data_IF_048222830500
#
_entry.id   IF_048222830500
#
_cell.length_a   1.000
_cell.length_b   1.000
_cell.length_c   1.000
_cell.angle_alpha   90.00
_cell.angle_beta   90.00
_cell.angle_gamma   90.00
#
_symmetry.space_group_name_H-M   'P 1'
#
loop_
_entity.id
_entity.type
_entity.pdbx_description
1 polymer ?
#
# COMPACT_ATOMS: atom_id res chain seq x y z
N UNK A 1 32.24 30.07 -1.23
CA UNK A 1 32.36 28.93 -0.20
C UNK A 1 30.98 28.21 -0.33
N UNK A 2 30.44 27.29 -1.01
CA UNK A 2 28.66 26.94 -1.00
C UNK A 2 29.01 25.55 -1.67
N UNK A 3 29.64 24.54 -1.63
CA UNK A 3 29.69 23.07 -2.03
C UNK A 3 29.99 22.25 -0.85
N UNK A 4 29.87 22.58 0.11
CA UNK A 4 30.30 21.10 1.18
C UNK A 4 28.96 20.72 1.76
N UNK A 5 27.87 21.71 1.81
CA UNK A 5 26.80 20.73 2.12
C UNK A 5 25.80 19.89 1.45
N UNK A 6 25.96 20.02 -0.18
CA UNK A 6 25.01 19.17 -0.85
C UNK A 6 26.14 18.13 -1.14
N UNK A 7 27.54 18.06 -0.81
CA UNK A 7 28.02 16.51 -1.02
C UNK A 7 27.76 15.99 0.15
N UNK A 8 27.76 16.33 1.26
CA UNK A 8 26.94 15.60 2.92
C UNK A 8 26.44 15.03 2.56
N UNK A 9 24.97 15.77 2.22
CA UNK A 9 23.66 15.05 1.96
C UNK A 9 23.23 14.31 1.14
N UNK A 10 24.35 14.51 -0.94
CA UNK A 10 24.14 12.90 -1.12
C UNK A 10 24.81 11.90 -0.70
N UNK A 11 26.18 12.20 0.10
CA UNK A 11 26.89 10.90 0.29
C UNK A 11 26.14 10.32 1.60
N UNK A 12 25.27 11.24 2.41
CA UNK A 12 24.46 10.49 3.38
C UNK A 12 23.05 9.71 2.88
N UNK A 13 22.76 10.49 1.26
CA UNK A 13 21.68 9.29 1.22
C UNK A 13 22.12 8.53 0.45
N UNK A 14 23.16 8.75 -0.28
CA UNK A 14 23.76 7.05 -1.08
C UNK A 14 24.60 6.53 0.25
N UNK A 15 25.08 6.60 1.45
CA UNK A 15 25.32 5.61 2.48
C UNK A 15 23.91 5.23 3.28
N UNK A 16 22.83 5.58 3.22
CA UNK A 16 21.82 5.43 3.49
C UNK A 16 20.83 4.27 2.41
N UNK A 17 20.93 4.52 1.45
CA UNK A 17 20.46 3.44 0.42
C UNK A 17 21.54 2.37 1.06
N UNK A 18 22.86 2.19 0.63
CA UNK A 18 23.95 1.05 0.93
C UNK A 18 23.28 0.62 2.08
N UNK A 19 23.63 0.80 3.02
CA UNK A 19 22.78 0.73 4.49
C UNK A 19 21.45 0.02 4.16
N UNK A 20 20.25 0.19 3.68
CA UNK A 20 19.19 -0.59 3.26
C UNK A 20 19.66 -1.72 2.68
N UNK A 21 20.25 -1.99 1.14
CA UNK A 21 20.54 -2.83 0.26
C UNK A 21 21.67 -3.95 1.61
N UNK A 22 22.53 -3.36 2.02
CA UNK A 22 23.20 -4.29 3.11
C UNK A 22 22.21 -4.61 4.00
N UNK A 23 21.30 -3.98 4.59
CA UNK A 23 20.30 -4.62 5.33
C UNK A 23 19.36 -5.40 5.22
N UNK A 24 18.89 -5.09 3.90
CA UNK A 24 18.38 -6.23 3.15
C UNK A 24 18.79 -7.08 2.57
N UNK A 25 20.10 -7.42 2.17
CA UNK A 25 21.02 -8.94 1.64
C UNK A 25 21.15 -9.30 3.36
N UNK A 26 21.55 -8.56 4.22
CA UNK A 26 22.12 -8.97 5.79
C UNK A 26 21.25 -9.94 6.48
N UNK A 27 19.48 -9.30 5.79
CA UNK A 27 17.92 -10.21 6.05
C UNK A 27 17.90 -10.98 5.21
N UNK A 28 18.15 -11.13 3.67
CA UNK A 28 18.18 -12.26 3.12
C UNK A 28 19.25 -13.73 3.27
N UNK A 29 20.40 -13.17 3.82
CA UNK A 29 21.37 -13.93 4.23
C UNK A 29 21.04 -14.63 5.59
N UNK A 30 20.27 -13.90 6.86
CA UNK A 30 19.75 -14.69 7.31
C UNK A 30 19.23 -15.11 7.48
N UNK A 31 17.82 -15.60 7.06
CA UNK A 31 16.61 -15.86 6.12
C UNK A 31 16.88 -17.02 5.68
N UNK A 32 17.94 -17.17 4.54
CA UNK A 32 18.49 -18.40 3.68
C UNK A 32 18.75 -19.79 4.66
N UNK A 33 18.95 -19.26 6.41
CA UNK A 33 18.45 -20.43 6.94
C UNK A 33 17.19 -21.02 7.55
N UNK A 34 16.29 -19.91 7.39
CA UNK A 34 14.71 -20.35 8.73
C UNK A 34 14.18 -20.21 6.84
N UNK A 35 13.42 -20.70 7.05
CA UNK A 35 12.02 -21.49 6.32
C UNK A 35 12.41 -22.22 4.58
N UNK A 36 12.14 -23.45 4.60
CA UNK A 36 11.58 -24.09 3.74
C UNK A 36 10.35 -24.20 3.45
N UNK A 37 9.45 -23.06 3.34
CA UNK A 37 8.31 -22.75 3.25
C UNK A 37 8.57 -22.08 1.08
N UNK A 38 7.72 -23.16 0.35
CA UNK A 38 7.55 -21.93 -0.90
C UNK A 38 6.56 -21.40 -1.10
N UNK A 39 6.77 -20.19 -1.44
CA UNK A 39 5.81 -19.40 -1.57
C UNK A 39 4.49 -19.59 -2.47
N UNK A 40 3.40 -19.57 -2.28
CA UNK A 40 2.45 -19.60 -3.14
C UNK A 40 1.97 -18.46 -4.10
N UNK A 41 1.99 -18.37 -5.26
CA UNK A 41 1.59 -17.67 -6.46
C UNK A 41 0.84 -17.17 -6.13
N UNK A 42 -0.77 -17.12 -5.17
CA UNK A 42 -1.57 -16.70 -4.34
C UNK A 42 -1.27 -15.64 -3.90
N UNK A 43 -0.04 -15.47 -2.79
CA UNK A 43 -0.10 -14.64 -2.03
C UNK A 43 1.15 -13.44 -3.05
N UNK A 44 1.59 -13.70 -4.01
CA UNK A 44 2.44 -12.94 -5.01
C UNK A 44 0.84 -11.76 -5.62
N UNK A 45 0.02 -12.45 -6.23
CA UNK A 45 -0.59 -11.14 -6.66
C UNK A 45 -1.37 -10.54 -5.44
N UNK A 46 -2.19 -11.26 -4.44
CA UNK A 46 -2.72 -10.50 -3.39
C UNK A 46 -1.68 -9.35 -2.74
N UNK A 47 -0.67 -9.43 -2.49
CA UNK A 47 0.75 -8.41 -2.29
C UNK A 47 0.10 -7.30 -3.10
N UNK A 48 0.80 -8.05 -4.81
CA UNK A 48 0.74 -7.09 -5.46
C UNK A 48 -0.41 -5.93 -5.65
N UNK A 49 -1.83 -6.64 -5.65
CA UNK A 49 -2.79 -5.43 -5.96
C UNK A 49 -3.22 -4.75 -4.53
N UNK A 50 -2.69 -5.09 -3.75
CA UNK A 50 -2.84 -4.12 -2.41
C UNK A 50 -1.82 -3.17 -1.98
N UNK A 51 -0.70 -3.77 -2.91
CA UNK A 51 0.58 -2.35 -2.68
C UNK A 51 1.07 -2.10 -4.22
N UNK A 52 0.52 -1.41 -4.69
CA UNK A 52 0.69 -2.37 -6.30
C UNK A 52 2.28 -0.78 -6.66
N UNK A 53 2.41 0.01 -5.95
CA UNK A 53 3.57 0.66 -6.68
C UNK A 53 4.82 0.41 -6.06
N UNK A 54 4.48 -0.44 -4.70
CA UNK A 54 5.60 -1.37 -3.79
C UNK A 54 5.71 -2.38 -5.01
N UNK A 55 4.76 -2.71 -5.02
CA UNK A 55 5.06 -4.54 -5.59
C UNK A 55 6.09 -3.85 -7.23
N UNK A 56 5.31 -3.32 -8.04
CA UNK A 56 6.04 -2.77 -9.58
C UNK A 56 7.37 -2.68 -8.84
N UNK A 57 7.83 -1.68 -7.76
CA UNK A 57 9.57 -1.01 -7.28
C UNK A 57 10.40 -2.54 -7.11
N UNK A 58 9.74 -3.48 -6.36
CA UNK A 58 10.22 -5.07 -6.19
C UNK A 58 10.24 -5.58 -7.26
N UNK A 59 9.08 -5.49 -8.19
CA UNK A 59 9.61 -6.39 -9.30
C UNK A 59 10.25 -6.07 -10.43
N UNK A 60 11.02 -4.78 -10.49
CA UNK A 60 11.67 -3.81 -11.31
C UNK A 60 12.99 -4.35 -10.51
N UNK A 61 13.44 -4.23 -9.36
CA UNK A 61 14.67 -4.31 -8.61
C UNK A 61 14.82 -5.88 -8.71
N UNK A 62 14.10 -7.40 -8.80
CA UNK A 62 14.01 -8.15 -9.17
C UNK A 62 14.81 -8.73 -10.30
N UNK A 63 13.90 -8.08 -11.54
CA UNK A 63 14.12 -8.31 -12.97
C UNK A 63 15.81 -7.47 -13.11
N UNK A 64 16.19 -6.50 -12.62
CA UNK A 64 17.62 -6.17 -12.40
C UNK A 64 18.49 -6.73 -11.90
N UNK A 65 18.10 -7.53 -10.49
CA UNK A 65 18.66 -8.57 -10.22
C UNK A 65 19.07 -9.60 -11.05
N UNK A 66 20.55 -10.05 -11.40
CA UNK A 66 21.17 -10.98 -12.06
C UNK A 66 20.44 -12.13 -12.14
N UNK A 67 19.66 -12.73 -13.27
CA UNK A 67 19.07 -14.05 -13.90
C UNK A 67 19.84 -15.41 -12.98
N UNK A 68 20.91 -15.21 -12.71
CA UNK A 68 21.37 -16.14 -11.55
C UNK A 68 20.82 -16.46 -10.29
N UNK A 69 20.23 -15.37 -10.10
CA UNK A 69 19.91 -15.21 -8.59
C UNK A 69 18.23 -15.13 -8.43
N UNK A 70 17.90 -15.46 -9.33
CA UNK A 70 16.11 -15.52 -9.34
C UNK A 70 16.15 -16.95 -9.85
N UNK A 71 17.03 -17.41 -10.20
CA UNK A 71 16.91 -19.12 -10.73
C UNK A 71 16.79 -19.98 -9.68
N UNK A 72 18.38 -19.54 -8.65
CA UNK A 72 18.23 -20.55 -7.57
C UNK A 72 17.25 -20.08 -6.27
N UNK A 73 16.89 -18.76 -6.15
CA UNK A 73 16.18 -18.76 -5.54
C UNK A 73 14.63 -18.74 -5.37
N UNK A 74 14.23 -18.53 -7.08
CA UNK A 74 12.60 -18.44 -7.33
C UNK A 74 11.78 -17.08 -6.93
N UNK A 75 11.29 -16.27 -7.65
CA UNK A 75 11.13 -14.75 -8.33
C UNK A 75 10.09 -14.55 -6.91
N UNK A 76 8.95 -15.61 -6.70
CA UNK A 76 7.80 -15.57 -5.80
C UNK A 76 8.80 -15.48 -4.15
N UNK A 77 9.45 -16.27 -3.87
CA UNK A 77 10.40 -15.39 -2.53
C UNK A 77 11.01 -14.74 -2.42
N UNK A 78 11.95 -14.31 -3.61
CA UNK A 78 12.37 -12.97 -3.26
C UNK A 78 11.69 -11.74 -3.18
N UNK A 79 10.50 -12.06 -3.94
CA UNK A 79 8.97 -10.91 -3.89
C UNK A 79 8.82 -10.54 -2.61
N UNK A 80 8.32 -11.80 -1.93
CA UNK A 80 8.00 -11.73 -0.83
C UNK A 80 8.91 -11.65 0.32
N UNK A 81 10.45 -11.80 0.93
CA UNK A 81 11.15 -11.26 1.35
C UNK A 81 11.76 -10.26 0.90
N UNK A 82 11.54 -9.31 -0.11
CA UNK A 82 11.66 -8.17 -0.19
C UNK A 82 10.50 -6.89 0.28
N UNK A 83 9.17 -7.64 0.01
CA UNK A 83 7.91 -7.08 0.70
C UNK A 83 7.73 -7.00 1.98
N UNK A 84 8.56 -8.28 2.10
CA UNK A 84 8.63 -8.31 3.64
C UNK A 84 9.52 -7.35 4.45
N UNK A 85 10.53 -7.46 3.83
CA UNK A 85 12.02 -5.83 4.45
C UNK A 85 11.45 -4.95 4.23
N UNK A 86 10.63 -4.76 3.43
CA UNK A 86 10.44 -2.84 3.13
C UNK A 86 9.47 -2.70 4.06
N UNK A 87 8.68 -3.58 4.76
CA UNK A 87 7.45 -3.45 5.69
C UNK A 87 8.28 -2.91 6.81
N UNK A 88 9.05 -4.15 6.96
CA UNK A 88 9.98 -4.07 8.56
C UNK A 88 10.74 -3.30 8.82
N UNK A 89 11.37 -2.46 7.60
CA UNK A 89 12.59 -1.69 7.42
C UNK A 89 12.32 -0.26 7.19
N UNK A 90 11.29 0.02 6.80
CA UNK A 90 10.96 0.86 6.23
C UNK A 90 9.67 1.48 6.88
N UNK A 91 10.41 3.29 7.67
CA UNK A 91 9.34 3.76 8.12
C UNK A 91 8.12 3.76 7.02
N UNK A 92 6.58 3.61 8.11
CA UNK A 92 5.60 3.46 6.62
C UNK A 92 5.18 4.57 6.28
N UNK A 93 5.47 5.94 6.41
CA UNK A 93 4.86 6.92 5.54
C UNK A 93 6.02 7.12 3.99
N UNK A 94 7.00 6.16 4.12
CA UNK A 94 7.43 5.96 2.40
C UNK A 94 6.71 5.00 1.81
N UNK A 95 5.69 4.65 1.91
CA UNK A 95 4.59 3.95 1.35
C UNK A 95 3.09 4.97 1.18
N UNK A 96 3.31 5.58 2.33
CA UNK A 96 2.02 6.42 1.93
C UNK A 96 1.67 7.26 0.41
N UNK A 97 2.14 6.74 -0.40
CA UNK A 97 2.19 7.05 -1.76
C UNK A 97 0.54 6.47 -2.61
N UNK A 98 0.24 5.14 -2.02
CA UNK A 98 -1.36 4.93 -2.14
C UNK A 98 -2.39 4.94 -1.27
N UNK A 99 -2.15 6.33 -0.76
CA UNK A 99 -3.44 6.20 0.60
C UNK A 99 -4.69 6.53 -0.69
N UNK A 100 -5.92 5.98 -0.18
CA UNK A 100 -7.14 6.22 -0.34
C UNK A 100 -7.88 6.95 0.34
N UNK A 101 -8.52 8.54 -0.04
CA UNK A 101 -9.16 8.91 0.96
C UNK A 101 -10.78 8.68 0.59
N UNK A 102 -11.31 8.00 1.99
CA UNK A 102 -12.31 7.63 2.01
C UNK A 102 -13.23 9.33 2.89
N UNK A 103 -14.37 9.99 2.29
CA UNK A 103 -15.42 10.49 2.95
C UNK A 103 -16.39 9.59 3.31
N UNK A 104 -16.86 10.09 4.91
CA UNK A 104 -17.97 9.50 5.55
C UNK A 104 -19.37 9.76 5.68
N UNK A 105 -20.37 9.85 5.33
CA UNK A 105 -21.49 10.68 5.23
C UNK A 105 -22.47 9.84 5.83
N UNK A 106 -22.94 9.36 6.49
CA UNK A 106 -24.02 8.45 7.09
C UNK A 106 -25.39 9.67 8.17
N UNK A 107 -26.46 9.67 7.51
CA UNK A 107 -27.59 10.77 8.45
C UNK A 107 -27.61 10.28 9.58
N UNK A 108 -26.99 8.91 10.16
CA UNK A 108 -26.75 9.08 11.67
C UNK A 108 -25.80 9.86 12.54
N UNK A 109 -24.60 10.70 11.25
CA UNK A 109 -24.01 11.59 11.94
C UNK A 109 -22.51 11.16 12.20
N UNK A 110 -22.35 12.00 13.91
CA UNK A 110 -21.23 11.68 14.18
C UNK A 110 -20.82 10.34 14.57
N UNK A 111 -21.86 9.47 15.23
CA UNK A 111 -21.63 8.20 16.10
C UNK A 111 -21.63 7.62 15.17
N UNK A 112 -22.10 7.16 14.01
CA UNK A 112 -22.07 5.97 12.83
C UNK A 112 -21.00 6.41 11.64
N UNK A 113 -20.93 7.53 11.75
CA UNK A 113 -19.62 7.69 10.86
C UNK A 113 -18.38 7.61 11.96
N UNK A 114 -18.16 7.87 12.93
CA UNK A 114 -16.51 7.49 13.71
C UNK A 114 -16.99 5.86 14.22
N UNK A 115 -17.91 5.63 14.42
CA UNK A 115 -17.94 4.01 13.92
C UNK A 115 -17.43 2.99 12.99
N UNK A 116 -17.93 3.91 11.66
CA UNK A 116 -17.05 3.08 10.46
C UNK A 116 -15.69 3.64 10.42
N UNK A 117 -15.10 4.67 11.02
CA UNK A 117 -13.71 4.96 11.11
C UNK A 117 -12.89 4.65 11.48
N UNK A 118 -13.50 3.94 13.06
CA UNK A 118 -13.03 3.03 13.63
C UNK A 118 -13.10 1.38 13.10
N UNK A 119 -13.77 1.05 12.77
CA UNK A 119 -13.85 -0.12 11.79
C UNK A 119 -12.75 -0.36 10.64
N UNK A 120 -12.80 0.53 10.08
CA UNK A 120 -11.92 0.88 8.79
C UNK A 120 -10.16 0.97 9.30
N UNK A 121 -10.00 1.68 10.70
CA UNK A 121 -8.52 1.57 11.14
C UNK A 121 -8.39 0.41 11.63
N UNK A 122 -9.17 -0.51 12.24
CA UNK A 122 -9.30 -2.14 12.40
C UNK A 122 -9.26 -2.87 11.11
N UNK A 123 -10.04 -3.41 10.25
CA UNK A 123 -9.92 -4.13 9.96
C UNK A 123 -9.45 -3.66 8.22
N UNK A 124 -8.73 -2.30 7.92
CA UNK A 124 -8.51 -1.96 6.68
C UNK A 124 -7.16 -1.42 7.29
N UNK A 125 -6.12 -1.36 6.21
CA UNK A 125 -4.81 -1.24 6.09
C UNK A 125 -4.61 0.12 6.00
N UNK A 126 -2.93 0.51 6.63
CA UNK A 126 -2.49 1.77 6.55
C UNK A 126 -2.53 2.60 5.55
N UNK A 127 -3.34 2.72 4.54
CA UNK A 127 -3.47 3.18 3.16
C UNK A 127 -4.80 3.79 3.03
N UNK A 128 -5.35 3.70 3.80
CA UNK A 128 -6.76 4.78 4.02
C UNK A 128 -6.77 5.90 4.95
N UNK A 129 -7.35 6.84 4.19
CA UNK A 129 -7.10 8.51 5.19
C UNK A 129 -8.81 8.63 5.11
N UNK A 130 -9.32 8.15 6.17
CA UNK A 130 -11.44 8.91 6.50
C UNK A 130 -10.84 10.52 6.27
N UNK A 131 -11.50 10.99 5.93
CA UNK A 131 -11.85 12.67 5.42
C UNK A 131 -13.03 13.02 6.05
N UNK A 132 -13.04 14.48 6.59
CA UNK A 132 -14.53 14.64 7.49
C UNK A 132 -15.08 15.25 7.03
N UNK A 133 -14.74 15.61 4.79
CA UNK A 133 -15.49 16.21 4.14
C UNK A 133 -15.09 16.15 2.46
N UNK A 134 -15.99 15.96 1.67
CA UNK A 134 -15.39 16.18 0.63
C UNK A 134 -14.85 17.07 -0.01
N UNK A 135 -12.91 16.79 -0.82
CA UNK A 135 -12.36 17.62 -0.91
C UNK A 135 -11.69 17.19 -2.19
N UNK A 136 -11.03 17.55 -3.03
CA UNK A 136 -10.23 17.76 -4.20
C UNK A 136 -9.53 16.44 -4.06
N UNK A 137 -9.00 16.02 -3.17
CA UNK A 137 -8.31 14.46 -2.49
C UNK A 137 -9.43 13.35 -2.55
N UNK A 138 -10.92 13.60 -2.59
CA UNK A 138 -11.46 12.43 -1.98
C UNK A 138 -11.72 11.46 -3.41
N UNK A 139 -11.29 10.07 -2.96
CA UNK A 139 -11.41 9.17 -4.02
C UNK A 139 -12.50 8.64 -4.02
N UNK A 140 -13.18 8.11 -3.06
CA UNK A 140 -14.37 7.40 -2.50
C UNK A 140 -15.28 7.85 -1.47
N UNK A 141 -16.66 8.09 -1.98
CA UNK A 141 -17.44 8.72 -0.89
C UNK A 141 -18.29 7.24 -0.47
N UNK A 142 -18.36 7.38 0.96
CA UNK A 142 -19.27 6.67 1.59
C UNK A 142 -20.56 6.87 2.49
N UNK A 143 -21.65 6.73 1.94
CA UNK A 143 -22.54 6.82 2.82
C UNK A 143 -23.86 5.92 2.80
N UNK A 144 -25.52 6.56 3.43
CA UNK A 144 -26.48 5.50 3.24
C UNK A 144 -27.79 6.32 2.42
N UNK A 145 -26.76 7.57 1.66
CA UNK A 145 -28.21 8.21 0.45
C UNK A 145 -27.13 8.27 -0.79
N UNK A 146 -27.32 7.89 -1.50
CA UNK A 146 -26.89 8.42 -3.40
C UNK A 146 -26.68 9.94 -3.04
N UNK A 147 -25.51 10.55 -3.18
CA UNK A 147 -25.65 12.10 -3.42
C UNK A 147 -25.58 12.47 -4.81
N UNK A 148 -26.17 12.77 -5.37
CA UNK A 148 -26.21 13.55 -7.08
C UNK A 148 -25.55 14.60 -7.26
N UNK A 149 -24.72 15.69 -6.31
CA UNK A 149 -24.08 16.74 -6.25
C UNK A 149 -22.59 16.07 -6.37
N UNK A 150 -22.17 14.81 -6.11
CA UNK A 150 -20.98 14.57 -5.85
C UNK A 150 -20.57 13.18 -7.12
N UNK A 151 -21.91 13.07 -7.73
CA UNK A 151 -21.92 11.72 -8.51
C UNK A 151 -20.25 11.55 -9.41
N UNK A 152 -19.56 12.66 -9.62
CA UNK A 152 -18.15 12.21 -10.31
C UNK A 152 -17.59 11.60 -9.83
N UNK A 153 -17.83 11.28 -7.91
CA UNK A 153 -16.62 11.13 -7.38
C UNK A 153 -17.19 9.52 -7.08
N UNK A 154 -16.58 8.09 -7.14
CA UNK A 154 -17.10 7.05 -7.16
C UNK A 154 -17.79 6.90 -5.30
N UNK A 155 -18.79 6.62 -5.37
CA UNK A 155 -19.68 6.12 -4.54
C UNK A 155 -20.50 4.69 -3.82
N UNK A 156 -20.01 4.33 -2.61
CA UNK A 156 -20.59 2.80 -2.04
C UNK A 156 -21.78 3.14 -0.86
N UNK A 157 -22.93 2.94 -1.20
CA UNK A 157 -24.18 3.04 -0.42
C UNK A 157 -24.64 2.18 0.56
N UNK A 158 -24.26 2.06 1.71
CA UNK A 158 -24.38 1.01 2.67
C UNK A 158 -26.28 1.44 3.73
N UNK A 159 -27.14 1.16 2.82
CA UNK A 159 -28.34 1.27 3.65
C UNK A 159 -28.54 0.68 4.86
N UNK A 160 -27.70 -0.20 5.60
CA UNK A 160 -27.74 -1.10 6.62
C UNK A 160 -26.48 -1.66 7.08
N UNK A 161 -26.28 -2.08 8.76
CA UNK A 161 -25.22 -2.44 8.60
C UNK A 161 -24.30 -3.08 7.73
N UNK A 162 -23.25 -2.88 7.54
CA UNK A 162 -22.48 -3.58 6.75
C UNK A 162 -21.59 -5.20 7.12
N UNK A 163 -22.30 -5.55 6.00
CA UNK A 163 -21.76 -7.52 5.42
C UNK A 163 -20.49 -7.52 5.03
N UNK A 164 -19.63 -8.77 5.27
CA UNK A 164 -18.75 -9.22 4.68
C UNK A 164 -18.83 -8.97 3.35
N UNK A 165 -19.92 -8.84 2.74
CA UNK A 165 -19.77 -8.84 1.18
C UNK A 165 -19.55 -7.13 0.79
N UNK A 166 -20.17 -6.39 1.53
CA UNK A 166 -19.88 -4.65 1.59
C UNK A 166 -18.21 -4.53 1.80
N UNK A 167 -17.85 -5.38 2.78
CA UNK A 167 -16.45 -5.29 3.14
C UNK A 167 -15.63 -5.73 2.26
N UNK A 168 -15.95 -6.98 1.32
CA UNK A 168 -15.59 -7.47 0.16
C UNK A 168 -15.51 -6.13 -1.24
N UNK A 169 -16.57 -5.44 -1.19
CA UNK A 169 -16.80 -4.74 -2.10
C UNK A 169 -16.04 -3.20 -2.47
N UNK A 170 -16.03 -2.74 -1.15
CA UNK A 170 -15.08 -2.04 -0.52
C UNK A 170 -13.46 -2.46 -0.65
N UNK A 171 -13.25 -3.16 -0.22
CA UNK A 171 -11.52 -3.42 -0.94
C UNK A 171 -10.78 -3.80 -2.19
N UNK A 172 -12.52 -4.72 -3.39
CA UNK A 172 -12.05 -4.30 -4.37
C UNK A 172 -12.00 -2.82 -4.54
N UNK A 173 -13.23 -2.37 -4.24
CA UNK A 173 -13.06 -0.56 -4.86
C UNK A 173 -11.80 0.07 -4.62
N UNK A 174 -11.35 -0.10 -3.80
CA UNK A 174 -9.99 0.30 -3.09
C UNK A 174 -9.11 0.16 -4.50
N UNK A 175 -8.77 -1.38 -4.23
CA UNK A 175 -7.82 -1.74 -5.42
C UNK A 175 -8.10 -1.04 -6.96
N UNK A 176 -8.88 -1.04 -7.47
CA UNK A 176 -9.39 -0.20 -8.15
C UNK A 176 -8.95 0.97 -8.56
N UNK A 177 -9.27 1.51 -7.69
CA UNK A 177 -8.83 3.44 -7.21
C UNK A 177 -7.40 3.58 -7.36
N UNK A 178 -6.67 2.59 -6.65
CA UNK A 178 -4.82 2.65 -6.56
C UNK A 178 -4.31 1.92 -7.92
N UNK A 179 -4.82 1.39 -8.25
CA UNK A 179 -4.54 0.86 -10.01
C UNK A 179 -4.60 1.93 -11.20
N UNK A 180 -5.71 2.62 -10.82
CA UNK A 180 -6.11 3.59 -12.17
C UNK A 180 -5.42 4.85 -12.04
N UNK A 181 -4.85 5.11 -10.23
CA UNK A 181 -4.03 6.13 -10.65
C UNK A 181 -2.57 5.59 -11.04
N UNK A 182 -1.77 4.22 -10.94
CA UNK A 182 -0.64 3.80 -11.36
C UNK A 182 -0.94 4.10 -13.16
N UNK A 183 -1.94 4.10 -13.77
CA UNK A 183 -2.00 4.04 -15.14
C UNK A 183 -1.67 5.53 -15.43
N UNK A 184 -2.05 6.76 -14.68
CA UNK A 184 -1.76 8.39 -14.84
C UNK A 184 -0.61 8.93 -15.00
N UNK A 185 0.04 8.01 -14.37
CA UNK A 185 2.01 8.41 -14.18
C UNK A 185 2.75 7.92 -15.51
#
# INVERSE_FOLDING_TARGET
>A
MGFSGQQKQVSDQVLMHFSSVLSIYLALEKYKNIVNEQGNGKDFKYLYNLHPRLSQTITKIITEINTNVTHIYGFERLYFDLMAAAFLLTPLKIFQTDIVHICLDFAGGYYTNSFIEHLFKKFLNFEIQVDDYIGPETDLYITDQYNKRYAEIPQIVWLRTTTLYDWLHLTRKIEEIKHHRLQKV
#
